data_IF_153479362596
#
_entry.id   IF_153479362596
#
_cell.length_a   1.000
_cell.length_b   1.000
_cell.length_c   1.000
_cell.angle_alpha   90.00
_cell.angle_beta   90.00
_cell.angle_gamma   90.00
#
_symmetry.space_group_name_H-M   'P 1'
#
loop_
_entity.id
_entity.type
_entity.pdbx_description
1 polymer ?
#
# COMPACT_ATOMS: atom_id res chain seq x y z
N UNK A 1 28.72 -12.20 -52.19
CA UNK A 1 28.85 -12.67 -50.98
C UNK A 1 27.40 -11.67 -50.14
N UNK A 2 26.76 -11.38 -49.89
CA UNK A 2 25.81 -10.11 -48.60
C UNK A 2 26.18 -11.30 -47.69
N UNK A 3 26.61 -10.61 -46.34
CA UNK A 3 26.70 -11.42 -45.13
C UNK A 3 25.41 -10.56 -44.57
N UNK A 4 24.47 -11.03 -44.15
CA UNK A 4 23.18 -10.99 -43.75
C UNK A 4 23.45 -11.02 -42.20
N UNK A 5 23.68 -9.72 -41.26
CA UNK A 5 23.89 -9.32 -40.26
C UNK A 5 22.79 -9.80 -39.08
N UNK A 6 22.74 -10.38 -38.22
CA UNK A 6 21.78 -10.83 -37.97
C UNK A 6 21.29 -9.40 -37.25
N UNK A 7 19.75 -9.10 -37.74
CA UNK A 7 19.09 -8.67 -36.88
C UNK A 7 18.83 -8.80 -35.63
N UNK A 8 18.90 -8.93 -34.76
CA UNK A 8 18.63 -8.98 -33.34
C UNK A 8 17.40 -8.09 -33.23
N UNK A 9 16.65 -9.11 -33.77
CA UNK A 9 15.07 -8.80 -34.33
C UNK A 9 14.69 -9.36 -32.52
N UNK A 10 13.94 -8.97 -32.09
CA UNK A 10 12.93 -9.55 -30.50
C UNK A 10 14.29 -9.32 -29.56
N UNK A 11 14.13 -8.20 -28.90
CA UNK A 11 13.35 -8.41 -27.00
C UNK A 11 13.19 -6.87 -26.65
N UNK A 12 12.16 -7.00 -26.64
CA UNK A 12 11.17 -5.53 -26.13
C UNK A 12 12.46 -5.22 -24.83
N UNK A 13 12.85 -3.89 -24.99
CA UNK A 13 13.63 -3.12 -23.89
C UNK A 13 12.23 -3.67 -22.46
N UNK A 14 10.68 -3.43 -22.80
CA UNK A 14 9.73 -4.29 -21.89
C UNK A 14 9.82 -5.11 -21.21
N UNK A 15 10.80 -6.19 -21.77
CA UNK A 15 10.57 -7.51 -21.45
C UNK A 15 12.08 -7.44 -20.06
N UNK A 16 12.95 -6.55 -20.43
CA UNK A 16 14.07 -6.52 -19.53
C UNK A 16 13.41 -5.84 -18.47
N UNK A 17 12.79 -4.59 -18.50
CA UNK A 17 11.93 -4.22 -17.56
C UNK A 17 10.81 -5.02 -16.63
N UNK A 18 10.52 -6.12 -16.76
CA UNK A 18 9.40 -7.16 -16.36
C UNK A 18 10.58 -7.83 -15.80
N UNK A 19 11.42 -8.50 -16.53
CA UNK A 19 12.45 -9.36 -15.80
C UNK A 19 13.25 -8.41 -14.39
N UNK A 20 13.86 -7.68 -14.33
CA UNK A 20 14.01 -7.12 -13.52
C UNK A 20 12.52 -6.26 -12.43
N UNK A 21 11.58 -6.50 -12.80
CA UNK A 21 10.62 -6.03 -11.78
C UNK A 21 10.20 -7.39 -10.71
N UNK A 22 10.71 -8.67 -11.53
CA UNK A 22 10.23 -9.76 -10.72
C UNK A 22 11.28 -10.41 -9.72
N UNK A 23 12.08 -9.16 -9.30
CA UNK A 23 13.50 -9.29 -8.45
C UNK A 23 12.37 -9.10 -7.00
N UNK A 24 11.82 -8.53 -6.56
CA UNK A 24 10.74 -8.45 -5.74
C UNK A 24 10.87 -9.64 -4.84
N UNK A 25 11.44 -10.58 -4.74
CA UNK A 25 11.00 -11.88 -3.41
C UNK A 25 11.62 -11.39 -2.54
N UNK A 26 11.30 -10.37 -1.68
CA UNK A 26 11.52 -9.68 -0.38
C UNK A 26 10.04 -10.36 -0.30
N UNK A 27 9.46 -11.30 0.33
CA UNK A 27 8.44 -10.60 1.35
C UNK A 27 8.41 -10.36 2.30
N UNK A 28 7.67 -8.92 2.44
CA UNK A 28 7.26 -8.34 3.56
C UNK A 28 7.14 -8.51 5.19
N UNK A 29 7.70 -7.98 5.70
CA UNK A 29 7.43 -8.41 7.19
C UNK A 29 5.52 -8.66 7.14
N UNK A 30 4.69 -9.27 7.89
CA UNK A 30 3.65 -9.46 8.28
C UNK A 30 3.14 -8.10 8.60
N UNK A 31 1.81 -7.69 8.06
CA UNK A 31 1.36 -6.15 7.80
C UNK A 31 2.20 -5.26 7.30
N UNK A 32 2.84 -5.37 6.28
CA UNK A 32 3.75 -4.63 5.54
C UNK A 32 4.07 -4.61 4.22
N UNK A 33 3.56 -3.84 3.10
CA UNK A 33 3.80 -3.77 1.76
C UNK A 33 4.48 -2.43 1.14
N UNK A 34 3.81 -2.85 -0.36
CA UNK A 34 4.71 -1.89 -0.95
C UNK A 34 6.25 -2.47 -1.99
N UNK A 35 6.76 -1.53 -2.52
CA UNK A 35 7.68 -1.55 -3.46
C UNK A 35 8.90 -2.32 -2.46
N UNK A 36 8.74 -1.43 -1.35
CA UNK A 36 9.99 -0.84 -0.38
C UNK A 36 9.89 -1.53 0.49
N UNK A 37 8.12 -2.24 1.26
CA UNK A 37 7.64 -2.47 2.15
C UNK A 37 7.83 -2.26 3.65
N UNK A 38 7.93 -0.38 3.17
CA UNK A 38 7.42 0.80 3.81
C UNK A 38 6.22 1.19 3.94
N UNK A 39 5.04 0.60 3.59
CA UNK A 39 3.52 1.15 3.52
C UNK A 39 3.05 0.08 4.93
N UNK A 40 2.54 0.45 5.89
CA UNK A 40 1.82 -0.65 6.32
C UNK A 40 0.64 -1.28 5.55
N UNK A 41 0.32 -2.23 6.38
CA UNK A 41 -0.82 -3.08 6.15
C UNK A 41 -1.91 -2.32 7.63
N UNK A 42 -3.01 -1.91 7.33
CA UNK A 42 -3.95 -1.89 7.89
C UNK A 42 -4.67 -3.22 8.54
N UNK A 43 -5.53 -3.07 10.18
CA UNK A 43 -5.73 -4.39 10.89
C UNK A 43 -6.39 -5.13 9.27
N UNK A 44 -6.35 -6.38 9.31
CA UNK A 44 -7.94 -7.23 8.28
C UNK A 44 -9.47 -6.53 9.02
N UNK A 45 -10.01 -6.29 7.90
CA UNK A 45 -11.23 -5.96 8.11
C UNK A 45 -11.83 -4.14 8.43
N UNK A 46 -10.44 -3.68 8.77
CA UNK A 46 -10.39 -2.37 8.85
C UNK A 46 -11.40 -1.47 7.54
N UNK A 47 -12.09 -0.98 7.69
CA UNK A 47 -13.26 -0.64 6.47
C UNK A 47 -13.08 0.97 6.20
N UNK A 48 -12.69 1.77 7.20
CA UNK A 48 -12.32 3.31 6.64
C UNK A 48 -11.74 4.21 8.01
N UNK A 49 -10.90 3.86 7.46
CA UNK A 49 -9.02 3.87 8.04
C UNK A 49 -7.88 3.39 7.61
N UNK A 50 -7.07 4.05 7.82
CA UNK A 50 -5.45 3.75 8.00
C UNK A 50 -4.60 3.26 9.00
N UNK A 51 -3.19 3.10 8.57
CA UNK A 51 -2.07 2.75 9.51
C UNK A 51 -1.10 3.99 9.40
N UNK A 52 -0.48 4.16 10.54
CA UNK A 52 0.54 5.21 10.01
C UNK A 52 2.22 4.71 10.74
N UNK A 53 3.14 4.22 10.22
CA UNK A 53 3.98 3.58 10.63
C UNK A 53 3.73 2.68 11.49
N UNK A 54 2.91 2.22 12.17
CA UNK A 54 2.57 1.03 12.93
C UNK A 54 1.89 -0.32 11.27
N UNK A 55 2.05 -1.31 11.83
CA UNK A 55 1.55 -2.14 10.92
C UNK A 55 0.17 -2.72 11.95
N UNK A 56 -0.99 -3.03 11.37
CA UNK A 56 -1.95 -3.54 11.39
C UNK A 56 -3.09 -2.90 12.72
N UNK A 57 -2.70 -1.37 12.07
CA UNK A 57 -2.89 -0.47 13.19
C UNK A 57 -4.41 -0.26 12.05
N UNK A 58 -5.95 0.23 12.75
CA UNK A 58 -6.85 1.10 11.97
C UNK A 58 -7.34 2.52 13.17
N UNK A 59 -6.98 3.33 12.25
CA UNK A 59 -6.88 4.47 12.47
C UNK A 59 -7.96 5.38 12.19
N UNK A 60 -9.20 5.49 12.62
CA UNK A 60 -10.46 5.78 11.65
C UNK A 60 -10.28 7.08 10.86
N UNK A 61 -11.22 7.35 9.72
CA UNK A 61 -11.38 8.47 9.24
C UNK A 61 -12.09 9.24 9.95
N UNK A 62 -12.54 10.46 9.77
CA UNK A 62 -13.44 11.27 10.08
C UNK A 62 -14.65 11.07 10.31
N UNK A 63 -15.52 10.78 11.33
CA UNK A 63 -17.19 10.38 11.29
C UNK A 63 -16.90 9.06 11.29
N UNK A 64 -15.69 8.27 11.45
CA UNK A 64 -16.04 6.99 11.46
C UNK A 64 -15.57 6.31 12.91
N UNK A 65 -15.85 5.04 13.58
CA UNK A 65 -15.62 4.80 14.82
C UNK A 65 -15.74 3.35 14.80
N UNK A 66 -15.43 2.73 16.20
CA UNK A 66 -15.24 1.12 16.18
C UNK A 66 -13.60 0.40 15.84
N UNK A 67 -13.46 -0.67 16.61
CA UNK A 67 -12.09 -1.16 15.74
C UNK A 67 -11.93 -1.60 15.13
N UNK A 68 -13.04 -1.39 13.84
CA UNK A 68 -12.63 -2.01 12.41
C UNK A 68 -13.24 -0.42 11.75
N UNK A 69 -13.20 0.40 12.33
CA UNK A 69 -13.99 1.93 11.06
C UNK A 69 -14.79 1.47 10.60
N UNK A 70 -16.25 0.46 11.12
CA UNK A 70 -17.09 -0.06 10.35
C UNK A 70 -18.85 1.06 11.23
N UNK A 71 -17.94 1.67 12.13
CA UNK A 71 -19.52 2.20 12.28
C UNK A 71 -19.49 4.04 12.40
N UNK A 72 -21.02 4.41 11.46
CA UNK A 72 -20.56 5.73 11.46
C UNK A 72 -20.74 6.49 13.02
N UNK A 73 -20.22 7.45 13.22
CA UNK A 73 -20.24 8.00 14.36
C UNK A 73 -20.89 9.29 13.73
N UNK A 74 -21.96 9.83 14.36
CA UNK A 74 -22.86 11.35 14.39
C UNK A 74 -21.63 11.90 15.41
N UNK A 75 -20.60 12.91 14.69
CA UNK A 75 -20.22 13.66 14.81
C UNK A 75 -20.52 15.41 14.34
N UNK A 76 -21.47 15.78 15.15
CA UNK A 76 -21.94 17.09 14.44
C UNK A 76 -20.93 18.01 13.98
N UNK A 77 -20.47 18.36 12.68
CA UNK A 77 -19.63 19.48 12.60
C UNK A 77 -18.95 20.83 13.44
N UNK A 78 -19.33 20.89 14.77
CA UNK A 78 -18.86 22.26 15.54
C UNK A 78 -18.75 21.48 16.94
N UNK A 79 -17.39 20.41 17.01
CA UNK A 79 -16.84 20.60 18.37
C UNK A 79 -15.39 20.34 18.08
N UNK A 80 -14.58 21.12 17.41
CA UNK A 80 -12.78 21.21 17.69
C UNK A 80 -12.84 21.48 19.13
N UNK A 81 -12.66 20.53 19.98
CA UNK A 81 -11.99 20.70 21.21
C UNK A 81 -11.92 19.18 21.52
N UNK A 82 -10.28 18.59 21.83
CA UNK A 82 -9.92 17.64 22.61
C UNK A 82 -10.31 16.31 22.00
N UNK A 83 -9.64 15.72 20.86
CA UNK A 83 -8.79 14.35 20.87
C UNK A 83 -7.27 14.86 21.07
N UNK A 84 -6.75 15.42 21.68
CA UNK A 84 -5.26 14.87 22.24
C UNK A 84 -5.13 13.64 22.20
N UNK A 85 -5.20 12.86 21.50
CA UNK A 85 -4.56 11.37 21.23
C UNK A 85 -3.26 11.64 22.12
N UNK A 86 -2.29 10.54 22.71
CA UNK A 86 -1.10 10.73 23.44
C UNK A 86 -0.10 10.77 21.91
#
# INVERSE_FOLDING_TARGET
MKRKTPKISTMKLEVVVEALSNISKYKCRPGWRGDFCDQCEPYPGCKHGYCNGSSWQCICDTNWGGILCDQVIQTPLNQFGTDIQP
#
